data_IF_543556389219
#
_entry.id   IF_543556389219
#
_cell.length_a   1.000
_cell.length_b   1.000
_cell.length_c   1.000
_cell.angle_alpha   90.00
_cell.angle_beta   90.00
_cell.angle_gamma   90.00
#
_symmetry.space_group_name_H-M   'P 1'
#
loop_
_entity.id
_entity.type
_entity.pdbx_description
1 polymer ?
#
# COMPACT_ATOMS: atom_id res chain seq x y z
N UNK A 1 11.24 8.54 3.46
CA UNK A 1 11.20 7.51 2.22
C UNK A 1 10.08 7.87 1.51
N UNK A 2 9.96 7.40 -0.03
CA UNK A 2 8.91 7.68 -1.09
C UNK A 2 7.91 6.41 -0.86
N UNK A 3 6.54 6.41 -0.86
CA UNK A 3 5.70 5.28 -1.56
C UNK A 3 6.09 4.27 -1.88
N UNK A 4 6.89 4.41 -2.98
CA UNK A 4 7.62 3.35 -4.56
C UNK A 4 8.64 2.52 -3.40
N UNK A 5 9.73 3.44 -3.05
CA UNK A 5 10.73 2.78 -2.22
C UNK A 5 9.96 1.33 -0.93
N UNK A 6 9.41 2.33 -0.26
CA UNK A 6 8.39 1.60 0.77
C UNK A 6 7.54 0.46 0.23
N UNK A 7 6.84 -0.02 -0.92
CA UNK A 7 6.21 -0.82 -1.57
C UNK A 7 7.13 -1.60 -2.04
N UNK A 8 8.52 -1.62 -2.77
CA UNK A 8 9.26 -2.37 -3.25
C UNK A 8 9.99 -3.37 -2.14
N UNK A 9 9.82 -2.65 -0.15
CA UNK A 9 10.64 -3.75 0.48
C UNK A 9 9.01 -4.12 1.21
N UNK A 10 8.09 -3.97 1.42
CA UNK A 10 6.74 -4.34 2.02
C UNK A 10 7.44 -6.07 2.12
N UNK A 11 7.76 -6.79 1.68
CA UNK A 11 7.72 -8.40 2.00
C UNK A 11 9.09 -8.49 3.41
N UNK A 12 9.78 -7.48 3.24
CA UNK A 12 11.00 -7.62 4.69
C UNK A 12 10.32 -6.54 6.32
N UNK A 13 9.09 -5.63 5.53
CA UNK A 13 8.40 -4.88 6.93
C UNK A 13 7.60 -5.33 7.17
N UNK A 14 7.55 -5.61 8.71
CA UNK A 14 6.86 -5.93 9.87
C UNK A 14 4.73 -5.57 9.35
N UNK A 15 3.91 -6.62 9.37
CA UNK A 15 2.98 -6.64 8.59
C UNK A 15 1.78 -6.21 9.54
N UNK A 16 2.17 -5.89 10.29
CA UNK A 16 1.49 -5.46 11.77
C UNK A 16 1.00 -3.87 11.72
N UNK A 17 2.41 -3.72 10.70
CA UNK A 17 2.40 -1.52 10.78
C UNK A 17 1.27 -1.40 9.60
N UNK A 18 1.12 0.48 9.96
CA UNK A 18 0.29 1.00 8.78
C UNK A 18 0.94 1.42 7.99
N UNK A 19 1.33 1.38 6.76
CA UNK A 19 1.65 2.81 6.09
C UNK A 19 0.48 4.08 6.17
N UNK A 20 1.43 5.30 5.82
CA UNK A 20 1.03 6.51 6.25
C UNK A 20 1.71 7.35 4.83
N UNK A 21 0.82 7.90 4.25
CA UNK A 21 1.27 8.55 3.10
C UNK A 21 0.57 10.10 2.83
N UNK A 22 1.59 11.21 2.64
CA UNK A 22 1.12 12.38 2.25
C UNK A 22 0.37 12.46 0.98
N UNK A 23 -0.86 13.50 0.88
CA UNK A 23 -1.55 13.33 -0.14
C UNK A 23 -0.60 14.65 -1.47
N UNK A 24 -0.71 14.35 -2.44
CA UNK A 24 -1.85 13.12 -3.51
C UNK A 24 -0.90 12.14 -3.71
N UNK A 25 -1.55 10.52 -3.23
CA UNK A 25 -0.94 9.65 -3.38
C UNK A 25 0.00 9.23 -4.63
N UNK A 26 1.42 9.01 -4.63
CA UNK A 26 1.89 8.77 -5.85
C UNK A 26 3.15 7.98 -5.74
N UNK A 27 3.79 7.41 -6.54
CA UNK A 27 4.73 6.64 -6.29
C UNK A 27 6.56 7.30 -5.37
N UNK A 28 6.05 9.24 -5.86
CA UNK A 28 7.18 9.71 -5.32
C UNK A 28 6.68 10.61 -3.45
N UNK A 29 5.55 10.34 -3.23
CA UNK A 29 4.53 10.70 -1.92
C UNK A 29 5.75 10.15 -0.79
N UNK A 30 6.26 11.32 -0.19
CA UNK A 30 6.02 11.21 1.05
C UNK A 30 5.57 9.72 1.86
N UNK A 31 6.29 8.92 2.37
CA UNK A 31 5.53 7.76 3.24
C UNK A 31 6.07 7.31 4.20
N UNK A 32 5.83 6.77 5.17
CA UNK A 32 6.30 6.15 6.03
C UNK A 32 5.59 5.12 6.86
N UNK A 33 6.09 3.98 7.84
CA UNK A 33 5.21 3.08 8.43
C UNK A 33 5.22 3.78 10.26
N UNK A 34 3.88 3.59 10.50
CA UNK A 34 3.92 3.49 12.05
C UNK A 34 2.66 2.38 12.47
N UNK A 35 2.98 2.24 13.41
CA UNK A 35 1.86 1.44 14.91
C UNK A 35 0.82 2.48 14.63
N UNK A 36 0.04 1.90 14.86
CA UNK A 36 -1.35 2.40 15.35
C UNK A 36 -1.29 2.45 16.83
N UNK A 37 -2.04 3.66 17.51
CA UNK A 37 -2.33 3.58 18.90
C UNK A 37 -3.12 2.53 19.07
N UNK A 38 -3.38 2.32 20.49
CA UNK A 38 -4.19 1.42 21.12
C UNK A 38 -5.26 1.40 20.96
N UNK A 39 -6.47 2.19 20.29
CA UNK A 39 -7.42 2.79 19.85
C UNK A 39 -7.40 2.46 18.47
N UNK A 40 -6.49 2.15 17.35
CA UNK A 40 -6.59 1.66 16.07
C UNK A 40 -6.64 2.89 15.37
N UNK A 41 -6.17 4.20 15.70
CA UNK A 41 -5.76 5.51 14.97
C UNK A 41 -4.43 5.78 14.55
N UNK A 42 -4.03 6.52 13.51
CA UNK A 42 -2.88 7.31 13.52
C UNK A 42 -2.42 8.35 14.65
N UNK A 43 -0.98 8.07 15.08
CA UNK A 43 -0.36 8.71 16.41
C UNK A 43 -1.14 10.40 15.92
N UNK A 44 -1.17 11.16 16.50
CA UNK A 44 -1.21 12.72 16.47
C UNK A 44 0.25 13.39 15.93
N UNK A 45 1.21 12.87 16.47
CA UNK A 45 2.18 13.48 15.75
C UNK A 45 2.64 13.58 14.24
N UNK A 46 2.43 12.30 13.79
CA UNK A 46 2.03 11.86 12.27
C UNK A 46 1.19 12.65 11.53
N UNK A 47 -0.24 12.40 11.78
CA UNK A 47 -0.76 13.40 11.44
C UNK A 47 -0.74 15.15 11.37
N UNK A 48 -0.19 15.94 12.62
CA UNK A 48 0.40 16.81 12.34
C UNK A 48 1.38 17.55 11.61
N UNK A 49 2.06 16.53 11.23
CA UNK A 49 3.57 16.76 10.00
C UNK A 49 2.51 16.05 8.57
N UNK A 50 1.41 16.34 8.11
CA UNK A 50 0.51 16.61 6.89
C UNK A 50 0.61 14.65 6.38
N UNK A 51 0.97 13.27 7.37
CA UNK A 51 0.69 11.98 6.91
C UNK A 51 -1.00 12.09 6.78
N UNK A 52 -1.40 11.24 5.87
CA UNK A 52 -3.09 10.59 6.18
C UNK A 52 -2.81 9.04 6.17
N UNK A 53 -3.80 8.36 6.45
CA UNK A 53 -3.91 6.86 6.42
C UNK A 53 -3.74 6.11 5.22
N UNK A 54 -3.01 5.53 4.30
CA UNK A 54 -2.94 5.15 3.09
C UNK A 54 -3.33 3.45 2.88
N UNK A 55 -2.69 2.74 4.04
CA UNK A 55 -2.73 1.19 3.61
C UNK A 55 -2.80 -0.01 4.37
N UNK A 56 -2.96 -0.53 5.58
CA UNK A 56 -2.10 -1.42 6.19
C UNK A 56 -1.18 -2.38 5.43
N UNK A 57 0.37 -2.47 5.95
CA UNK A 57 1.17 -3.49 5.35
C UNK A 57 0.49 -5.24 4.74
N UNK A 58 -0.40 -5.66 5.80
CA UNK A 58 -0.91 -6.54 5.54
C UNK A 58 -1.95 -6.61 4.68
N UNK A 59 -2.63 -6.03 4.28
CA UNK A 59 -3.59 -5.40 3.14
C UNK A 59 -3.20 -5.67 1.94
N UNK A 60 -2.00 -4.57 1.95
CA UNK A 60 -0.99 -4.17 1.10
C UNK A 60 -0.38 -5.53 0.25
N UNK A 61 0.12 -6.19 1.31
CA UNK A 61 0.66 -7.65 0.81
C UNK A 61 -0.22 -8.89 0.46
N UNK A 62 -1.37 -9.30 1.59
CA UNK A 62 -2.47 -10.29 1.04
C UNK A 62 -3.47 -9.76 0.28
N UNK A 63 -4.07 -8.95 0.42
CA UNK A 63 -5.31 -8.68 -0.41
C UNK A 63 -4.94 -8.29 -1.81
N UNK A 64 -4.23 -7.01 -1.75
CA UNK A 64 -3.65 -6.29 -2.99
C UNK A 64 -2.87 -6.91 -4.43
N UNK A 65 -2.22 -7.23 -3.06
CA UNK A 65 -0.84 -7.68 -4.37
C UNK A 65 -0.67 -9.34 -4.42
N UNK A 66 -1.22 -10.13 -2.84
CA UNK A 66 -1.42 -11.52 -2.87
C UNK A 66 -0.52 -12.40 -4.00
N UNK A 67 -1.00 -13.47 -4.35
CA UNK A 67 -0.54 -14.34 -5.47
C UNK A 67 0.11 -13.97 -6.63
N UNK A 68 -0.17 -12.64 -6.66
CA UNK A 68 0.15 -11.65 -7.97
C UNK A 68 1.23 -11.34 -7.83
N UNK A 69 2.22 -10.81 -6.52
CA UNK A 69 3.04 -10.19 -6.21
C UNK A 69 4.29 -10.47 -7.05
N UNK A 70 4.84 -11.38 -7.21
CA UNK A 70 6.00 -11.91 -7.89
C UNK A 70 5.77 -11.92 -9.75
N UNK A 71 4.37 -11.23 -10.08
CA UNK A 71 4.37 -11.11 -11.74
C UNK A 71 4.02 -9.51 -11.99
N UNK A 72 3.70 -8.89 -10.42
CA UNK A 72 3.54 -7.69 -11.28
C UNK A 72 5.33 -6.38 -11.28
N UNK A 73 5.33 -5.62 -11.96
CA UNK A 73 6.54 -5.02 -11.68
C UNK A 73 6.10 -4.09 -11.08
N UNK A 74 7.44 -3.43 -10.29
CA UNK A 74 7.52 -2.21 -9.03
C UNK A 74 6.68 -1.63 -9.39
N UNK A 75 6.47 -0.76 -10.59
CA UNK A 75 5.48 0.01 -11.23
C UNK A 75 3.66 -0.37 -11.27
N UNK A 76 3.58 -1.52 -11.40
CA UNK A 76 2.01 -2.15 -11.64
C UNK A 76 1.81 -2.16 -10.17
N UNK A 77 3.09 -2.65 -8.87
CA UNK A 77 2.47 -2.93 -7.43
C UNK A 77 2.34 -1.58 -7.10
N UNK A 78 2.80 -0.46 -7.31
CA UNK A 78 2.67 0.99 -6.94
C UNK A 78 1.37 1.35 -7.08
N UNK A 79 0.72 1.03 -8.19
CA UNK A 79 -0.06 1.80 -9.17
C UNK A 79 -1.86 0.47 -8.70
N UNK A 80 -1.48 -0.46 -8.03
CA UNK A 80 -2.45 -1.12 -7.76
C UNK A 80 -2.59 -1.23 -6.20
N UNK A 81 -1.78 -0.68 -5.55
CA UNK A 81 -1.89 -0.58 -3.71
C UNK A 81 -2.39 0.71 -3.88
N UNK A 82 -1.96 2.16 -4.83
CA UNK A 82 -2.27 3.47 -4.73
C UNK A 82 -3.92 3.42 -5.20
N UNK A 83 -4.61 2.70 -6.36
CA UNK A 83 -5.66 2.38 -6.66
C UNK A 83 -6.21 1.65 -5.77
N UNK A 84 -5.97 0.99 -4.83
CA UNK A 84 -7.06 0.06 -3.84
C UNK A 84 -6.61 1.07 -2.96
N UNK A 85 -6.16 1.58 -2.52
CA UNK A 85 -5.89 2.92 -1.23
C UNK A 85 -6.93 3.90 -1.38
N UNK A 86 -6.80 4.79 -2.98
CA UNK A 86 -8.16 5.50 -3.43
C UNK A 86 -9.19 5.05 -3.81
N UNK A 87 -9.67 4.03 -3.83
CA UNK A 87 -11.26 3.19 -4.30
C UNK A 87 -11.57 2.43 -3.91
N UNK A 88 -10.67 1.72 -2.59
CA UNK A 88 -11.33 0.40 -2.06
C UNK A 88 -11.81 -0.75 -2.90
N UNK A 89 -11.30 -1.07 -4.10
CA UNK A 89 -11.44 -1.71 -5.03
C UNK A 89 -9.85 -1.97 -5.95
N UNK A 90 -10.22 -3.12 -6.97
CA UNK A 90 -8.85 -3.72 -7.45
C UNK A 90 -9.19 -2.75 -8.96
N UNK A 91 -8.02 -2.46 -9.53
CA UNK A 91 -8.36 -1.89 -10.91
C UNK A 91 -8.50 -2.90 -11.82
N UNK A 92 -9.08 -3.07 -12.52
CA UNK A 92 -9.46 -3.67 -13.70
C UNK A 92 -8.50 -4.77 -14.49
N UNK A 93 -7.32 -3.93 -14.86
CA UNK A 93 -6.32 -4.67 -15.15
C UNK A 93 -5.73 -5.62 -14.57
N UNK A 94 -5.79 -5.29 -12.90
CA UNK A 94 -4.93 -6.18 -12.36
C UNK A 94 -6.19 -7.50 -12.06
N UNK A 95 -7.50 -7.66 -12.12
CA UNK A 95 -8.54 -8.59 -12.21
C UNK A 95 -8.27 -9.07 -13.40
N UNK A 96 -7.94 -8.73 -14.68
CA UNK A 96 -7.90 -9.32 -15.94
C UNK A 96 -6.48 -9.93 -15.89
N UNK A 97 -5.34 -9.95 -15.12
CA UNK A 97 -4.08 -10.16 -14.95
C UNK A 97 -4.61 -12.14 -14.26
N UNK A 98 -5.34 -11.73 -13.12
CA UNK A 98 -6.06 -12.56 -12.02
C UNK A 98 -6.45 -13.48 -13.04
N UNK A 99 -7.35 -13.28 -13.84
CA UNK A 99 -8.34 -13.96 -14.74
C UNK A 99 -7.44 -14.71 -15.86
N UNK A 100 -6.88 -14.42 -16.36
CA UNK A 100 -5.41 -14.98 -17.05
C UNK A 100 -4.56 -16.10 -16.84
N UNK A 101 -4.18 -16.56 -15.33
CA UNK A 101 -3.38 -16.97 -14.71
C UNK A 101 -4.13 -18.31 -14.21
N UNK A 102 -5.53 -18.31 -14.42
CA UNK A 102 -6.52 -19.35 -13.59
C UNK A 102 -6.89 -20.01 -14.52
N UNK A 103 -6.61 -19.29 -16.31
CA UNK A 103 -7.07 -20.39 -17.11
C UNK A 103 -5.97 -21.51 -17.70
#
# INVERSE_FOLDING_TARGET
>A
MNLASLIADLESVDNTLTIVAKRPWTANSDARLVSLTDEYRIPSNVLQEGFEYFLEVSIALDEVLGELASQLSPAQRVAAIVYYAENDAYPDWLNTIARSLRG
#
